data_IF_045979340592
#
_entry.id   IF_045979340592
#
_cell.length_a   1.000
_cell.length_b   1.000
_cell.length_c   1.000
_cell.angle_alpha   90.00
_cell.angle_beta   90.00
_cell.angle_gamma   90.00
#
_symmetry.space_group_name_H-M   'P 1'
#
loop_
_entity.id
_entity.type
_entity.pdbx_description
1 polymer ?
#
# COMPACT_ATOMS: atom_id res chain seq x y z
N UNK A 1 28.94 11.22 4.36
CA UNK A 1 29.50 10.97 2.54
C UNK A 1 27.11 10.18 2.67
N UNK A 2 26.32 11.46 2.54
CA UNK A 2 25.42 10.79 2.47
C UNK A 2 24.86 11.50 1.26
N UNK A 3 25.03 12.97 0.73
CA UNK A 3 23.88 13.82 0.22
C UNK A 3 24.14 13.39 -1.87
N UNK A 4 25.10 12.54 -1.72
CA UNK A 4 25.80 12.00 -3.20
C UNK A 4 24.33 10.47 -3.79
N UNK A 5 23.80 10.02 -2.45
CA UNK A 5 22.95 8.76 -3.11
C UNK A 5 21.52 9.01 -2.87
N UNK A 6 21.25 10.05 -1.98
CA UNK A 6 19.70 10.86 -2.33
C UNK A 6 19.34 11.50 -3.60
N UNK A 7 20.25 12.27 -4.25
CA UNK A 7 20.16 12.45 -5.75
C UNK A 7 19.69 11.14 -6.74
N UNK A 8 20.88 9.77 -6.52
CA UNK A 8 20.49 8.96 -7.53
C UNK A 8 18.62 8.39 -6.96
N UNK A 9 18.92 8.06 -5.99
CA UNK A 9 17.36 7.51 -5.16
C UNK A 9 16.70 9.07 -5.56
N UNK A 10 16.20 9.75 -5.54
CA UNK A 10 15.26 10.13 -6.76
C UNK A 10 15.15 10.67 -8.01
N UNK A 11 15.82 9.94 -8.48
CA UNK A 11 16.37 10.27 -10.10
C UNK A 11 15.55 8.77 -10.89
N UNK A 12 16.10 7.64 -9.67
CA UNK A 12 15.43 5.87 -10.03
C UNK A 12 14.06 6.26 -9.65
N UNK A 13 13.66 6.89 -8.57
CA UNK A 13 12.28 7.16 -8.01
C UNK A 13 11.03 7.69 -9.47
N UNK A 14 11.58 8.70 -9.64
CA UNK A 14 11.59 9.15 -11.17
C UNK A 14 11.35 8.50 -12.74
N UNK A 15 12.41 7.73 -12.73
CA UNK A 15 12.13 6.84 -13.75
C UNK A 15 11.60 5.30 -13.22
N UNK A 16 11.34 5.22 -12.42
CA UNK A 16 10.27 4.13 -11.79
C UNK A 16 8.66 4.53 -12.39
N UNK A 17 8.56 5.55 -11.25
CA UNK A 17 6.94 6.23 -11.47
C UNK A 17 6.89 6.42 -13.32
N UNK A 18 7.62 7.31 -14.27
CA UNK A 18 7.49 7.33 -15.33
C UNK A 18 7.35 5.71 -16.15
N UNK A 19 7.52 4.74 -15.42
CA UNK A 19 7.55 3.71 -16.33
C UNK A 19 6.13 2.78 -15.87
N UNK A 20 5.90 2.65 -14.67
CA UNK A 20 5.21 1.96 -14.33
C UNK A 20 4.36 2.48 -13.23
N UNK A 21 4.26 3.80 -12.67
CA UNK A 21 3.30 4.63 -11.92
C UNK A 21 1.93 4.67 -12.16
N UNK A 22 1.31 4.09 -11.37
CA UNK A 22 -0.47 4.20 -11.78
C UNK A 22 -0.98 5.25 -11.14
N UNK A 23 -1.64 6.06 -11.67
CA UNK A 23 -2.56 7.60 -10.70
C UNK A 23 -3.37 6.53 -10.46
N UNK A 24 -3.68 6.93 -8.87
CA UNK A 24 -4.24 6.64 -7.62
C UNK A 24 -5.31 8.15 -7.20
N UNK A 25 -6.23 7.76 -6.53
CA UNK A 25 -6.81 8.53 -5.11
C UNK A 25 -7.11 7.95 -4.17
N UNK A 26 -6.57 8.49 -3.18
CA UNK A 26 -6.09 8.91 -1.74
C UNK A 26 -7.20 8.81 -0.82
N UNK A 27 -8.27 8.12 0.00
CA UNK A 27 -9.21 8.65 0.41
C UNK A 27 -9.37 8.42 1.72
N UNK A 28 -9.13 9.63 2.45
CA UNK A 28 -8.89 9.92 4.02
C UNK A 28 -10.18 9.01 4.42
N UNK A 29 -10.00 8.05 5.67
CA UNK A 29 -11.21 7.90 6.37
C UNK A 29 -10.79 7.83 7.68
N UNK A 30 -11.85 7.99 8.22
CA UNK A 30 -11.85 7.76 9.95
C UNK A 30 -11.84 6.33 10.42
N UNK A 31 -11.18 6.15 11.28
CA UNK A 31 -11.04 5.28 12.31
C UNK A 31 -12.13 5.32 13.04
N UNK A 32 -13.22 4.81 12.61
CA UNK A 32 -14.50 4.22 13.21
C UNK A 32 -15.14 5.47 13.50
N UNK A 33 -16.58 6.10 12.49
CA UNK A 33 -17.44 6.72 13.11
C UNK A 33 -18.39 5.55 14.18
N UNK A 34 -18.86 6.73 15.43
CA UNK A 34 -19.17 6.20 16.71
C UNK A 34 -20.08 4.68 16.24
N UNK A 35 -20.38 3.85 15.05
CA UNK A 35 -21.48 3.06 14.77
C UNK A 35 -20.54 2.24 14.21
N UNK A 36 -18.84 1.90 14.25
CA UNK A 36 -18.11 0.79 13.88
C UNK A 36 -17.69 0.95 12.22
N UNK A 37 -18.20 1.77 11.83
CA UNK A 37 -18.36 1.92 10.49
C UNK A 37 -16.95 2.99 9.75
N UNK A 38 -16.25 2.77 9.04
CA UNK A 38 -15.23 3.81 8.24
C UNK A 38 -16.08 4.52 7.31
N UNK A 39 -16.06 5.90 7.89
CA UNK A 39 -16.68 7.16 7.22
C UNK A 39 -15.23 7.96 6.64
N UNK A 40 -15.61 8.68 5.91
CA UNK A 40 -14.42 9.60 4.72
C UNK A 40 -14.56 10.48 6.19
N UNK A 41 -13.12 10.68 6.27
CA UNK A 41 -12.76 11.67 7.07
C UNK A 41 -13.16 13.14 6.66
N UNK A 42 -13.86 14.14 7.24
CA UNK A 42 -14.45 15.46 6.89
C UNK A 42 -13.01 16.28 7.32
N UNK A 43 -12.05 16.22 8.00
CA UNK A 43 -11.48 17.20 7.95
C UNK A 43 -9.75 17.00 7.66
N UNK A 44 -9.76 15.67 6.37
CA UNK A 44 -8.68 15.26 5.63
C UNK A 44 -9.21 15.38 4.14
N UNK A 45 -8.75 15.97 3.26
CA UNK A 45 -9.26 16.03 1.70
C UNK A 45 -8.54 14.87 1.06
N UNK A 46 -9.09 14.48 -0.67
CA UNK A 46 -8.90 13.62 -1.22
C UNK A 46 -7.19 13.67 -1.41
N UNK A 47 -6.52 12.52 -1.90
CA UNK A 47 -5.62 13.52 -2.77
C UNK A 47 -5.14 12.71 -3.76
N UNK A 48 -4.76 12.74 -4.76
CA UNK A 48 -4.37 12.38 -5.37
C UNK A 48 -2.96 12.52 -6.03
N UNK A 49 -2.23 11.02 -6.15
CA UNK A 49 -0.91 10.42 -6.03
C UNK A 49 -0.59 9.66 -6.88
N UNK A 50 0.44 9.26 -7.46
CA UNK A 50 0.58 8.55 -8.61
C UNK A 50 1.71 7.65 -7.60
N UNK A 51 1.69 6.35 -7.64
CA UNK A 51 2.50 5.40 -7.33
C UNK A 51 2.42 3.90 -8.32
N UNK A 52 3.51 2.83 -7.71
CA UNK A 52 3.71 1.64 -8.22
C UNK A 52 3.05 0.65 -7.88
N UNK A 53 2.01 0.10 -8.42
CA UNK A 53 1.50 -1.22 -7.32
C UNK A 53 1.70 -2.38 -8.16
N UNK A 54 2.14 -3.06 -6.79
CA UNK A 54 2.83 -4.55 -6.73
C UNK A 54 1.65 -5.48 -6.38
N UNK A 55 1.77 -6.76 -6.50
CA UNK A 55 0.74 -7.68 -6.69
C UNK A 55 1.37 -8.84 -6.37
N UNK A 56 2.03 -9.34 -5.16
CA UNK A 56 3.03 -11.09 -5.18
C UNK A 56 2.36 -11.61 -4.17
N UNK A 57 2.39 -12.94 -4.66
CA UNK A 57 2.27 -14.10 -4.18
C UNK A 57 2.53 -13.54 -2.70
N UNK A 58 2.54 -13.79 -1.36
CA UNK A 58 2.93 -13.95 -0.09
C UNK A 58 3.16 -15.44 0.00
N UNK A 59 4.61 -15.61 0.18
CA UNK A 59 4.97 -16.67 0.89
C UNK A 59 4.92 -16.71 2.14
N UNK A 60 4.19 -17.79 3.07
CA UNK A 60 4.12 -17.95 4.35
C UNK A 60 5.08 -18.81 4.50
N UNK A 61 5.95 -18.73 5.50
CA UNK A 61 6.28 -19.98 6.25
C UNK A 61 5.73 -20.82 6.66
N UNK A 62 5.87 -22.11 5.66
CA UNK A 62 5.48 -23.25 6.62
C UNK A 62 5.89 -23.27 7.72
N UNK A 63 5.72 -23.41 9.11
CA UNK A 63 5.90 -23.39 10.20
C UNK A 63 6.33 -25.29 9.97
N UNK A 64 7.60 -25.52 10.01
CA UNK A 64 8.15 -27.14 9.63
C UNK A 64 8.44 -27.73 11.55
N UNK A 65 7.73 -28.20 11.72
CA UNK A 65 7.78 -28.71 13.54
C UNK A 65 7.08 -28.54 14.35
N UNK A 66 6.14 -29.56 14.72
CA UNK A 66 4.92 -29.89 15.86
C UNK A 66 4.90 -31.55 15.31
N UNK A 67 5.70 -32.17 15.85
CA UNK A 67 5.64 -33.89 15.52
C UNK A 67 4.47 -34.08 17.01
N UNK A 68 3.40 -34.10 15.89
CA UNK A 68 1.90 -35.69 16.96
C UNK A 68 1.67 -36.38 15.71
N UNK A 69 1.84 -37.75 16.13
CA UNK A 69 1.62 -38.70 15.46
C UNK A 69 0.11 -38.92 14.82
N UNK A 70 -0.29 -38.03 13.81
CA UNK A 70 -1.26 -38.51 13.25
C UNK A 70 -1.98 -37.09 12.10
N UNK A 71 -1.62 -38.06 10.66
CA UNK A 71 -2.01 -37.21 9.57
C UNK A 71 -0.83 -35.99 9.42
N UNK A 72 -0.29 -36.13 8.63
CA UNK A 72 0.49 -35.28 7.62
C UNK A 72 -0.51 -34.92 6.54
N UNK A 73 -0.91 -33.47 6.83
CA UNK A 73 -1.27 -33.31 5.10
C UNK A 73 -0.40 -32.93 3.96
N UNK A 74 0.00 -33.95 2.68
CA UNK A 74 0.87 -33.51 2.18
C UNK A 74 -0.11 -33.35 0.95
N UNK A 75 0.15 -31.55 1.09
CA UNK A 75 -0.34 -30.96 -0.04
C UNK A 75 0.74 -29.34 0.08
N UNK A 76 1.33 -29.00 -0.38
CA UNK A 76 2.14 -27.43 -0.77
C UNK A 76 0.77 -27.14 -1.15
N UNK A 77 0.64 -26.78 0.16
CA UNK A 77 -0.26 -25.85 0.05
C UNK A 77 0.35 -24.01 0.24
N UNK A 78 0.42 -23.54 -0.85
CA UNK A 78 0.37 -22.14 -1.18
C UNK A 78 -0.81 -21.52 -0.19
N UNK A 79 -0.08 -20.72 0.74
CA UNK A 79 -0.95 -20.11 1.65
C UNK A 79 -1.62 -18.86 1.01
N UNK A 80 -2.70 -18.93 0.55
CA UNK A 80 -3.62 -18.07 -0.71
C UNK A 80 -3.47 -16.81 0.17
N UNK A 81 -2.22 -15.93 0.49
CA UNK A 81 -2.21 -15.08 0.71
C UNK A 81 -1.63 -14.29 -0.52
N UNK A 82 -2.10 -12.85 -0.78
CA UNK A 82 -1.58 -12.53 -2.15
C UNK A 82 -1.50 -11.02 -1.05
N UNK A 83 0.18 -10.54 -1.24
CA UNK A 83 0.42 -9.66 -0.50
C UNK A 83 0.38 -8.25 -2.10
N UNK A 84 -0.75 -7.29 -1.48
CA UNK A 84 -0.39 -6.07 -2.37
C UNK A 84 0.56 -4.92 -1.79
N UNK A 85 1.26 -4.10 -2.29
CA UNK A 85 1.38 -3.11 -1.48
C UNK A 85 1.56 -1.87 -2.82
N UNK A 86 1.69 -0.70 -2.24
CA UNK A 86 1.64 0.69 -3.03
C UNK A 86 2.67 1.45 -2.59
N UNK A 87 3.61 1.62 -3.19
CA UNK A 87 4.70 2.27 -3.46
C UNK A 87 4.61 3.77 -3.87
N UNK A 88 4.86 5.37 -3.09
CA UNK A 88 4.31 6.01 -3.51
C UNK A 88 5.77 6.98 -3.38
N UNK A 89 6.06 7.91 -4.37
CA UNK A 89 7.11 9.09 -3.56
C UNK A 89 6.99 10.22 -3.00
N UNK A 90 7.34 10.52 -1.60
CA UNK A 90 6.83 11.29 -0.42
C UNK A 90 7.17 12.97 -0.95
N UNK A 91 7.63 12.84 -2.50
CA UNK A 91 7.32 14.30 -3.05
C UNK A 91 5.81 14.34 -3.93
N UNK A 92 5.24 12.99 -3.86
CA UNK A 92 4.19 13.22 -4.44
C UNK A 92 2.43 13.22 -2.91
N UNK A 93 3.34 12.96 -1.97
CA UNK A 93 2.43 13.20 -0.89
C UNK A 93 2.64 14.79 -0.02
N UNK A 94 2.11 15.76 -1.24
CA UNK A 94 2.47 17.17 -0.54
C UNK A 94 1.53 17.78 -1.43
N UNK A 95 0.66 18.73 -0.16
CA UNK A 95 -0.37 19.19 -0.31
C UNK A 95 0.25 20.75 -1.04
N UNK A 96 -0.85 21.49 -1.76
CA UNK A 96 -0.35 22.61 -2.71
C UNK A 96 0.29 23.58 -1.63
N UNK A 97 0.30 23.40 -0.71
CA UNK A 97 1.04 24.31 0.85
C UNK A 97 2.55 23.94 0.83
N UNK A 98 2.42 22.83 -0.15
CA UNK A 98 3.81 21.95 0.29
C UNK A 98 4.06 21.45 1.76
N UNK A 99 3.00 20.96 2.65
CA UNK A 99 2.70 19.90 3.53
C UNK A 99 2.66 18.61 3.11
N UNK A 100 3.98 18.00 4.38
CA UNK A 100 3.36 16.15 3.98
C UNK A 100 1.99 15.54 3.97
N UNK A 101 1.19 15.58 3.49
CA UNK A 101 -0.56 14.47 3.54
C UNK A 101 0.10 13.55 4.15
N UNK A 102 -0.60 13.32 5.42
CA UNK A 102 -0.45 11.97 6.11
C UNK A 102 -1.16 10.87 5.62
N UNK A 103 -0.23 10.00 5.24
CA UNK A 103 -1.16 8.62 4.97
C UNK A 103 -1.37 7.59 5.74
N UNK A 104 -2.30 7.27 6.49
CA UNK A 104 -2.30 6.49 7.63
C UNK A 104 -3.29 5.22 7.30
N UNK A 105 -3.03 4.48 8.65
CA UNK A 105 -3.48 3.10 8.09
C UNK A 105 -5.27 2.85 8.39
N UNK A 106 -5.98 2.25 7.51
CA UNK A 106 -7.41 2.56 7.18
C UNK A 106 -8.17 3.57 6.25
N UNK A 107 -6.95 4.59 5.44
CA UNK A 107 -6.98 4.99 4.15
C UNK A 107 -7.13 4.12 3.25
N UNK A 108 -8.18 4.43 2.10
CA UNK A 108 -8.74 3.73 0.94
C UNK A 108 -8.07 4.70 -0.45
N UNK A 109 -7.70 3.47 -0.70
CA UNK A 109 -7.09 3.51 -2.53
C UNK A 109 -7.60 2.94 -3.00
N UNK A 110 -7.54 4.04 -4.63
CA UNK A 110 -8.73 3.31 -5.52
C UNK A 110 -7.24 4.20 -6.70
N UNK A 111 -7.69 3.23 -7.77
CA UNK A 111 -6.72 3.21 -8.74
C UNK A 111 -7.62 3.85 -9.53
N UNK A 112 -7.42 4.81 -10.42
CA UNK A 112 -7.79 5.46 -11.53
C UNK A 112 -7.67 5.30 -12.84
N UNK A 113 -6.23 4.75 -13.01
CA UNK A 113 -6.45 4.09 -14.87
C UNK A 113 -6.70 2.85 -14.78
N UNK A 114 -7.25 1.89 -13.82
CA UNK A 114 -8.16 0.83 -13.96
C UNK A 114 -9.45 0.36 -13.45
N UNK A 115 -10.31 0.47 -14.70
CA UNK A 115 -12.20 1.19 -14.44
C UNK A 115 -11.85 -0.62 -14.22
N UNK A 116 -12.55 -0.74 -12.89
CA UNK A 116 -13.78 -2.18 -12.19
C UNK A 116 -12.23 -2.46 -11.48
N UNK A 117 -11.28 -1.93 -11.38
CA UNK A 117 -10.37 -2.78 -9.83
C UNK A 117 -11.60 -2.35 -8.83
N UNK A 118 -10.47 -3.54 -7.73
CA UNK A 118 -11.39 -3.12 -6.17
C UNK A 118 -10.94 -1.75 -5.70
N UNK A 119 -11.63 -1.61 -4.62
CA UNK A 119 -11.12 -0.25 -3.56
C UNK A 119 -9.81 -0.95 -2.67
N UNK A 120 -8.89 -0.65 -2.05
CA UNK A 120 -8.06 -0.90 -1.57
C UNK A 120 -7.91 -0.56 -0.29
N UNK A 121 -8.19 -0.58 0.79
CA UNK A 121 -7.98 -0.37 2.46
C UNK A 121 -5.95 -0.32 2.23
N UNK A 122 -5.81 0.20 3.11
CA UNK A 122 -3.73 0.54 3.93
C UNK A 122 -4.18 0.03 5.12
N UNK A 123 -3.52 -1.56 4.96
CA UNK A 123 -3.42 -2.41 6.17
C UNK A 123 -2.23 -2.18 6.92
N UNK A 124 -1.29 -1.36 6.38
CA UNK A 124 0.09 -0.57 7.20
C UNK A 124 0.68 0.03 6.30
N UNK A 125 1.97 1.27 7.11
CA UNK A 125 2.44 2.36 6.41
C UNK A 125 4.34 1.63 7.10
N UNK A 126 4.30 1.39 5.84
CA UNK A 126 6.10 0.60 6.38
C UNK A 126 6.91 2.39 5.40
N UNK A 127 7.94 2.33 6.26
CA UNK A 127 8.94 3.70 5.98
C UNK A 127 9.71 2.72 4.83
N UNK A 128 9.55 3.36 3.46
CA UNK A 128 10.05 2.38 2.61
C UNK A 128 12.04 2.64 2.35
N UNK A 129 12.14 3.43 1.80
CA UNK A 129 13.15 4.27 1.34
C UNK A 129 13.43 5.67 2.20
N UNK A 130 14.50 6.25 1.54
CA UNK A 130 14.30 7.89 1.97
C UNK A 130 13.55 8.53 1.15
N UNK A 131 13.35 8.01 0.01
CA UNK A 131 12.64 9.06 -0.76
C UNK A 131 11.04 8.71 -1.16
N UNK A 132 10.65 7.02 -0.56
CA UNK A 132 9.32 6.75 -0.83
C UNK A 132 8.76 5.82 0.91
N UNK A 133 7.35 5.80 0.13
CA UNK A 133 6.20 5.26 1.71
C UNK A 133 5.72 4.22 0.71
N UNK A 134 5.57 2.58 1.38
CA UNK A 134 5.78 1.95 0.86
C UNK A 134 4.27 1.13 1.52
N UNK A 135 2.84 1.04 1.18
CA UNK A 135 1.48 0.96 1.87
C UNK A 135 0.93 -0.86 1.55
N UNK A 136 0.80 -1.15 2.46
CA UNK A 136 0.16 -2.47 2.49
C UNK A 136 -1.08 -2.93 2.27
N UNK A 137 -1.89 -3.41 1.09
CA UNK A 137 -2.74 -3.31 0.98
C UNK A 137 -3.72 -4.32 1.08
N UNK A 138 -4.82 -3.93 1.55
CA UNK A 138 -6.37 -5.40 1.86
C UNK A 138 -7.40 -4.79 0.47
N UNK A 139 -7.90 -5.80 0.07
CA UNK A 139 -9.20 -5.27 -1.13
C UNK A 139 -10.49 -5.32 -0.40
N UNK A 140 -10.92 -4.42 -0.26
CA UNK A 140 -12.47 -4.12 -0.14
C UNK A 140 -13.14 -4.79 -0.66
N UNK A 141 -13.80 -5.77 -0.55
CA UNK A 141 -14.49 -6.31 -1.78
C UNK A 141 -15.68 -4.79 -2.17
N UNK A 142 -15.64 -4.96 -3.42
CA UNK A 142 -16.39 -4.23 -3.92
C UNK A 142 -17.67 -5.29 -4.53
N UNK A 143 -19.08 -4.79 -3.79
CA UNK A 143 -20.08 -5.63 -4.20
C UNK A 143 -20.64 -5.10 -5.47
#
# INVERSE_FOLDING_TARGET
MAIKYEKYDRLASRAVDKLYGEPSTILPMTAAAANGRAARDPDREPHEAKGVFDRKAADAAVQFGSRGPGRGNDLNTTANGVKMTFSVDRAELVDEAGNEVPVRVGDVIELTDRPGSPKYRIARVLPGNSVRVDLELEVIHAS
#
